data_IF_579965706919
#
_entry.id   IF_579965706919
#
_cell.length_a   1.000
_cell.length_b   1.000
_cell.length_c   1.000
_cell.angle_alpha   90.00
_cell.angle_beta   90.00
_cell.angle_gamma   90.00
#
_symmetry.space_group_name_H-M   'P 1'
#
loop_
_entity.id
_entity.type
_entity.pdbx_description
1 polymer ?
#
# COMPACT_ATOMS: atom_id res chain seq x y z
N UNK A 1 -24.45 19.85 -45.66
CA UNK A 1 -24.70 18.78 -44.35
C UNK A 1 -24.47 19.03 -42.83
N UNK A 2 -24.44 19.87 -42.02
CA UNK A 2 -24.01 20.43 -40.84
C UNK A 2 -24.31 18.36 -40.12
N UNK A 3 -23.57 19.08 -38.78
CA UNK A 3 -23.33 17.62 -37.89
C UNK A 3 -24.46 18.14 -36.82
N UNK A 4 -24.99 17.09 -36.64
CA UNK A 4 -26.05 17.26 -35.52
C UNK A 4 -26.06 17.59 -34.05
N UNK A 5 -26.82 18.28 -33.47
CA UNK A 5 -26.87 18.64 -32.26
C UNK A 5 -25.71 17.10 -31.50
N UNK A 6 -26.30 16.09 -31.21
CA UNK A 6 -25.86 15.01 -30.86
C UNK A 6 -24.60 14.42 -31.14
N UNK A 7 -24.34 14.81 -32.64
CA UNK A 7 -22.86 14.54 -32.76
C UNK A 7 -21.87 15.50 -32.41
N UNK A 8 -21.99 16.68 -31.75
CA UNK A 8 -21.61 17.65 -31.06
C UNK A 8 -21.63 17.71 -30.06
N UNK A 9 -22.39 16.99 -29.23
CA UNK A 9 -22.60 16.60 -27.92
C UNK A 9 -21.67 15.38 -27.93
N UNK A 10 -21.89 14.48 -28.61
CA UNK A 10 -20.86 13.19 -28.46
C UNK A 10 -19.14 13.37 -28.80
N UNK A 11 -18.81 14.30 -29.74
CA UNK A 11 -17.65 14.70 -30.06
C UNK A 11 -16.85 15.54 -28.66
N UNK A 12 -17.68 16.88 -28.21
CA UNK A 12 -17.60 17.46 -26.85
C UNK A 12 -16.96 16.59 -25.62
N UNK A 13 -17.72 15.69 -25.68
CA UNK A 13 -17.43 14.14 -24.81
C UNK A 13 -16.22 13.29 -24.80
N UNK A 14 -16.22 13.01 -26.07
CA UNK A 14 -14.76 12.46 -26.43
C UNK A 14 -13.58 13.16 -26.16
N UNK A 15 -13.75 15.00 -26.40
CA UNK A 15 -12.38 15.73 -26.58
C UNK A 15 -12.19 15.93 -24.74
N UNK A 16 -13.73 15.88 -24.09
CA UNK A 16 -13.50 16.20 -22.74
C UNK A 16 -12.62 14.43 -22.20
N UNK A 17 -12.96 13.31 -22.45
CA UNK A 17 -12.17 12.44 -21.98
C UNK A 17 -10.76 12.29 -22.55
N UNK A 18 -10.49 12.68 -23.55
CA UNK A 18 -9.45 12.88 -24.16
C UNK A 18 -8.30 13.56 -23.56
N UNK A 19 -8.84 14.95 -23.79
CA UNK A 19 -8.00 15.71 -22.50
C UNK A 19 -8.02 15.60 -21.06
N UNK A 20 -8.81 14.32 -20.32
CA UNK A 20 -8.87 14.31 -19.28
C UNK A 20 -7.67 12.76 -19.11
N UNK A 21 -7.13 12.12 -20.09
CA UNK A 21 -6.37 10.99 -20.37
C UNK A 21 -4.84 11.86 -20.00
N UNK A 22 -4.96 13.04 -21.11
CA UNK A 22 -3.59 14.21 -21.25
C UNK A 22 -3.24 14.17 -20.27
N UNK A 23 -4.07 14.52 -19.18
CA UNK A 23 -3.44 15.32 -17.88
C UNK A 23 -3.60 14.35 -16.89
N UNK A 24 -3.38 13.07 -17.03
CA UNK A 24 -2.79 11.95 -16.43
C UNK A 24 -1.44 11.41 -16.45
N UNK A 25 -0.43 11.02 -15.55
CA UNK A 25 0.23 9.98 -15.49
C UNK A 25 1.29 9.69 -14.38
N UNK A 26 1.61 8.83 -14.46
CA UNK A 26 2.48 7.68 -13.45
C UNK A 26 3.90 8.54 -13.27
N UNK A 27 3.92 8.88 -11.71
CA UNK A 27 5.26 9.42 -10.95
C UNK A 27 6.93 8.50 -11.14
N UNK A 28 7.61 8.57 -11.77
CA UNK A 28 8.88 8.67 -12.06
C UNK A 28 9.41 8.67 -11.22
N UNK A 29 9.82 10.12 -10.85
CA UNK A 29 10.67 10.28 -9.54
C UNK A 29 10.10 11.65 -8.22
N UNK A 30 10.85 11.58 -7.31
CA UNK A 30 10.39 12.82 -6.47
C UNK A 30 11.58 13.10 -5.98
N UNK A 31 11.75 14.54 -6.18
CA UNK A 31 12.75 15.28 -5.69
C UNK A 31 12.29 16.61 -4.73
N UNK A 32 12.39 16.91 -3.36
CA UNK A 32 11.72 17.58 -2.93
C UNK A 32 10.09 17.65 -3.32
N UNK A 33 9.79 18.87 -3.29
CA UNK A 33 8.44 19.00 -3.82
C UNK A 33 7.65 19.31 -5.39
N UNK A 34 9.10 18.85 -6.16
CA UNK A 34 8.41 18.31 -7.53
C UNK A 34 8.29 17.14 -7.54
N UNK A 35 7.36 16.19 -8.42
CA UNK A 35 7.36 15.13 -8.88
C UNK A 35 7.58 15.24 -10.42
N UNK A 36 9.00 14.27 -10.98
CA UNK A 36 8.76 13.95 -12.62
C UNK A 36 7.39 13.41 -12.85
N UNK A 37 6.53 13.31 -13.59
CA UNK A 37 5.32 12.77 -14.13
C UNK A 37 5.70 12.16 -15.34
N UNK A 38 5.43 11.03 -16.04
CA UNK A 38 5.72 10.53 -17.41
C UNK A 38 4.01 10.44 -18.11
N UNK A 39 4.19 11.08 -19.06
CA UNK A 39 2.79 11.02 -19.32
C UNK A 39 2.76 10.07 -20.90
N UNK A 40 3.44 8.96 -20.73
CA UNK A 40 3.33 7.90 -21.64
C UNK A 40 5.03 8.50 -22.90
N UNK A 41 4.94 9.50 -23.66
CA UNK A 41 6.08 9.31 -24.82
C UNK A 41 6.86 10.39 -23.72
N UNK A 42 6.41 11.18 -22.67
CA UNK A 42 7.02 13.01 -22.39
C UNK A 42 6.83 12.70 -20.88
N UNK A 43 7.90 13.04 -20.24
CA UNK A 43 8.27 13.30 -18.66
C UNK A 43 8.20 15.01 -18.47
N UNK A 44 7.22 14.91 -16.97
CA UNK A 44 6.93 16.39 -16.97
C UNK A 44 7.19 16.48 -15.70
N UNK A 45 8.35 17.86 -14.91
CA UNK A 45 8.00 18.14 -14.08
C UNK A 45 7.08 18.82 -13.22
N UNK A 46 6.54 18.62 -11.99
CA UNK A 46 5.33 18.93 -12.08
C UNK A 46 5.37 19.27 -10.18
N UNK A 47 4.72 20.23 -9.49
CA UNK A 47 5.18 20.82 -8.38
C UNK A 47 4.38 20.06 -7.76
N UNK A 48 4.15 19.69 -6.59
CA UNK A 48 3.64 18.91 -5.20
C UNK A 48 3.10 19.85 -4.56
N UNK A 49 1.78 20.96 -4.65
CA UNK A 49 1.17 21.25 -3.43
C UNK A 49 0.52 20.82 -1.89
N UNK A 50 1.70 21.51 -1.15
CA UNK A 50 1.70 21.02 0.58
C UNK A 50 -0.35 20.35 0.52
N UNK A 51 -0.97 20.50 -0.07
CA UNK A 51 -2.39 20.01 -0.31
C UNK A 51 -2.85 18.88 -0.82
N UNK A 52 -1.72 18.46 -1.81
CA UNK A 52 -1.67 17.12 -2.00
C UNK A 52 -0.63 15.72 -1.67
N UNK A 53 -1.26 14.82 -0.81
CA UNK A 53 -0.60 13.63 -0.40
C UNK A 53 -0.84 12.77 -1.22
N UNK A 54 0.04 11.46 -0.50
CA UNK A 54 0.03 10.39 -1.20
C UNK A 54 1.27 10.59 -2.32
N UNK A 55 1.58 11.37 -3.06
CA UNK A 55 2.29 11.27 -4.30
C UNK A 55 3.65 10.67 -3.86
N UNK A 56 3.38 9.74 -4.78
CA UNK A 56 5.09 8.41 -4.48
C UNK A 56 5.16 7.83 -6.15
N UNK A 57 6.74 7.98 -5.87
CA UNK A 57 6.66 7.29 -7.32
C UNK A 57 6.10 5.74 -7.56
N UNK A 58 5.65 5.47 -8.87
CA UNK A 58 4.51 4.57 -8.69
C UNK A 58 3.29 5.53 -9.14
N UNK A 59 2.67 6.06 -8.28
CA UNK A 59 1.55 6.54 -8.23
C UNK A 59 0.93 7.53 -9.51
N UNK A 60 -0.11 7.17 -9.91
CA UNK A 60 -0.79 7.90 -10.90
C UNK A 60 -2.11 9.40 -10.18
N UNK A 61 -1.43 10.09 -11.30
CA UNK A 61 -1.56 11.26 -10.55
C UNK A 61 -2.44 12.31 -12.02
N UNK A 62 -3.35 13.11 -11.39
CA UNK A 62 -4.04 14.07 -12.32
C UNK A 62 -2.77 15.61 -12.10
N UNK A 63 -2.77 16.12 -13.73
CA UNK A 63 -1.75 16.90 -13.53
C UNK A 63 -2.67 18.52 -14.09
N UNK A 64 -2.40 19.25 -13.05
CA UNK A 64 -3.18 20.20 -13.95
C UNK A 64 -2.12 21.44 -14.51
N UNK A 65 -2.31 21.46 -16.36
CA UNK A 65 -1.30 21.58 -16.91
C UNK A 65 -1.49 23.25 -17.13
N UNK A 66 -0.22 24.32 -16.53
CA UNK A 66 -0.33 24.99 -16.83
C UNK A 66 0.84 25.87 -17.08
N UNK A 67 1.95 27.21 -16.92
CA UNK A 67 2.89 27.85 -17.21
C UNK A 67 4.01 26.58 -15.91
N UNK A 68 3.33 26.27 -14.98
CA UNK A 68 4.04 25.61 -14.39
C UNK A 68 3.02 24.44 -13.65
N UNK A 69 3.54 23.05 -14.57
CA UNK A 69 2.54 22.05 -14.03
C UNK A 69 2.50 21.60 -12.72
N UNK A 70 1.25 21.42 -12.08
CA UNK A 70 1.11 20.88 -10.61
C UNK A 70 0.43 19.95 -10.69
N UNK A 71 0.60 19.14 -9.58
CA UNK A 71 0.04 17.61 -9.34
C UNK A 71 -1.36 17.99 -8.61
N UNK A 72 -2.52 17.75 -9.49
CA UNK A 72 -4.02 18.62 -8.56
C UNK A 72 -4.65 17.13 -7.95
N UNK A 73 -4.24 16.29 -8.24
CA UNK A 73 -4.95 14.89 -7.33
C UNK A 73 -3.77 13.40 -7.22
N UNK A 74 -3.76 12.42 -6.56
CA UNK A 74 -3.47 11.22 -6.82
C UNK A 74 -4.76 10.58 -7.06
N UNK A 75 -4.89 9.58 -8.18
CA UNK A 75 -5.90 9.11 -8.75
C UNK A 75 -5.70 7.63 -8.40
N UNK A 76 -4.67 7.21 -8.21
CA UNK A 76 -5.06 5.06 -7.98
C UNK A 76 -4.12 5.39 -6.65
N UNK A 77 -4.44 4.61 -5.95
CA UNK A 77 -3.47 4.34 -4.62
C UNK A 77 -2.69 3.02 -4.90
N UNK A 78 -1.47 3.36 -4.64
CA UNK A 78 0.04 2.63 -5.29
C UNK A 78 0.08 1.38 -3.75
N UNK A 79 0.26 -0.07 -4.47
CA UNK A 79 -0.46 -0.90 -4.56
C UNK A 79 1.17 -1.57 -3.62
N UNK A 80 1.46 -2.16 -2.44
CA UNK A 80 2.38 -3.20 -2.32
C UNK A 80 1.18 -4.62 -1.95
N UNK A 81 1.99 -5.72 -2.56
CA UNK A 81 1.28 -7.08 -2.16
C UNK A 81 2.50 -7.93 -1.97
N UNK A 82 2.52 -8.65 -0.52
CA UNK A 82 3.34 -9.11 -0.76
C UNK A 82 2.78 -10.41 0.04
N UNK A 83 3.52 -11.54 0.07
CA UNK A 83 3.18 -12.79 0.97
C UNK A 83 4.70 -13.70 2.06
N UNK A 84 4.48 -13.99 2.86
CA UNK A 84 5.80 -14.73 3.66
C UNK A 84 5.19 -16.09 3.28
N UNK A 85 6.60 -16.62 3.02
CA UNK A 85 6.50 -17.98 2.62
C UNK A 85 7.49 -18.57 2.93
N UNK A 86 8.57 -18.10 4.25
CA UNK A 86 9.77 -18.76 4.75
C UNK A 86 9.52 -19.83 5.60
N UNK A 87 8.09 -19.57 5.89
CA UNK A 87 7.63 -20.30 7.30
C UNK A 87 8.55 -19.72 8.40
N UNK A 88 8.52 -18.64 8.95
CA UNK A 88 9.14 -17.48 10.11
C UNK A 88 8.95 -18.29 11.34
N UNK A 89 9.38 -18.59 12.10
CA UNK A 89 9.17 -19.09 13.57
C UNK A 89 8.47 -17.90 14.00
N UNK A 90 7.38 -18.64 15.07
CA UNK A 90 6.83 -17.56 15.94
C UNK A 90 7.23 -17.55 17.22
N UNK A 91 7.37 -16.49 18.36
CA UNK A 91 7.19 -16.81 19.44
C UNK A 91 6.67 -16.50 20.46
N UNK A 92 6.32 -16.43 21.63
CA UNK A 92 6.05 -16.06 22.79
C UNK A 92 5.82 -14.59 23.29
N UNK A 93 6.67 -14.04 22.54
CA UNK A 93 6.61 -12.27 22.21
C UNK A 93 5.89 -12.03 21.28
N UNK A 94 5.88 -10.85 21.23
CA UNK A 94 5.65 -9.75 19.51
C UNK A 94 6.74 -9.62 18.86
N UNK A 95 6.67 -10.07 17.58
CA UNK A 95 7.90 -9.92 16.50
C UNK A 95 6.83 -9.33 15.33
N UNK A 96 7.88 -8.86 14.52
CA UNK A 96 7.64 -8.06 13.40
C UNK A 96 7.57 -9.86 12.70
N UNK A 97 6.40 -9.49 11.27
CA UNK A 97 6.36 -10.80 10.46
C UNK A 97 7.33 -10.02 8.70
N UNK A 98 8.67 -11.17 9.01
CA UNK A 98 9.84 -10.26 8.25
C UNK A 98 9.95 -11.47 7.07
N UNK A 99 11.13 -11.08 6.13
CA UNK A 99 11.12 -11.86 5.01
C UNK A 99 10.06 -12.39 4.28
N UNK A 100 9.53 -11.31 3.80
CA UNK A 100 8.30 -11.19 2.64
C UNK A 100 8.39 -11.41 1.04
N UNK A 101 7.92 -12.07 0.55
CA UNK A 101 8.56 -12.30 -0.65
C UNK A 101 7.22 -11.33 -1.59
N UNK A 102 7.98 -10.27 -2.39
CA UNK A 102 6.78 -9.06 -3.32
C UNK A 102 6.47 -9.65 -4.34
N UNK A 103 4.89 -9.70 -4.25
CA UNK A 103 4.64 -9.90 -5.66
C UNK A 103 4.43 -8.60 -6.25
N UNK A 104 3.81 -7.83 -5.78
CA UNK A 104 4.11 -6.41 -6.07
C UNK A 104 4.13 -4.95 -5.75
N UNK A 105 5.37 -4.41 -5.97
CA UNK A 105 5.79 -3.19 -5.42
C UNK A 105 5.51 -1.84 -6.34
N UNK A 106 4.62 -1.09 -6.26
CA UNK A 106 4.52 -0.01 -7.20
C UNK A 106 5.08 1.14 -6.14
N UNK A 107 4.75 1.20 -4.73
CA UNK A 107 5.53 1.54 -3.99
C UNK A 107 6.99 1.72 -3.31
N UNK A 108 7.95 2.85 -3.34
CA UNK A 108 8.56 2.85 -2.32
C UNK A 108 8.89 2.41 -0.63
N UNK A 109 9.33 2.50 0.06
CA UNK A 109 9.12 2.49 1.40
C UNK A 109 9.10 0.75 2.05
N UNK A 110 8.82 0.00 1.54
CA UNK A 110 8.21 -1.06 1.89
C UNK A 110 9.61 -2.24 1.93
N UNK A 111 10.68 -2.48 3.10
CA UNK A 111 11.64 -3.36 3.14
C UNK A 111 11.13 -5.09 3.58
N UNK A 112 11.36 -6.05 2.43
CA UNK A 112 10.53 -7.02 2.78
C UNK A 112 11.58 -8.04 3.32
N UNK A 113 12.53 -7.25 3.88
CA UNK A 113 13.56 -8.25 4.64
C UNK A 113 12.93 -8.14 5.74
N UNK A 114 12.91 -7.05 6.72
CA UNK A 114 12.38 -6.20 8.45
C UNK A 114 10.92 -6.15 8.10
N UNK A 115 10.28 -6.24 7.21
CA UNK A 115 8.91 -6.14 7.14
C UNK A 115 8.09 -4.91 7.11
N UNK A 116 9.00 -4.03 7.36
CA UNK A 116 8.55 -2.47 8.15
C UNK A 116 8.18 -1.81 6.38
N UNK A 117 7.05 -1.03 6.51
CA UNK A 117 7.36 -0.36 5.44
C UNK A 117 6.99 1.11 6.40
N UNK A 118 8.12 1.89 5.79
CA UNK A 118 7.83 3.60 5.89
C UNK A 118 7.88 4.61 5.27
N UNK A 119 7.12 5.29 5.25
CA UNK A 119 6.14 6.42 4.58
C UNK A 119 7.00 7.56 3.85
N UNK A 120 7.30 7.55 2.75
CA UNK A 120 8.37 8.16 1.64
C UNK A 120 7.48 9.84 2.20
N UNK A 121 6.39 10.15 2.10
CA UNK A 121 5.55 10.99 2.75
C UNK A 121 4.23 11.17 3.30
N UNK A 122 4.31 12.44 3.51
CA UNK A 122 2.68 12.44 4.19
C UNK A 122 1.53 11.87 3.90
N UNK A 123 1.03 10.80 4.34
CA UNK A 123 -0.23 9.69 3.47
C UNK A 123 -1.02 9.09 4.43
N UNK A 124 -2.25 8.48 3.52
CA UNK A 124 -3.30 7.88 4.51
C UNK A 124 -2.69 6.29 3.79
N UNK A 125 -2.59 5.26 4.32
CA UNK A 125 -2.06 3.82 4.41
C UNK A 125 -3.30 2.80 4.66
N UNK A 126 -4.02 2.18 3.64
CA UNK A 126 -4.77 1.19 3.66
C UNK A 126 -3.71 0.34 4.08
N UNK A 127 -3.42 -0.59 5.21
CA UNK A 127 -2.86 -2.05 5.60
C UNK A 127 -4.01 -3.01 5.85
N UNK A 128 -3.73 -4.17 4.62
CA UNK A 128 -4.41 -5.54 4.80
C UNK A 128 -3.56 -6.15 5.18
N UNK A 129 -3.74 -7.29 6.57
CA UNK A 129 -3.03 -8.53 6.76
C UNK A 129 -3.70 -9.65 6.87
N UNK A 130 -3.03 -10.52 6.47
CA UNK A 130 -3.79 -12.19 6.84
C UNK A 130 -2.65 -12.56 7.30
N UNK A 131 -2.46 -13.23 8.48
CA UNK A 131 -1.53 -14.08 9.06
C UNK A 131 -1.78 -15.58 9.33
N UNK A 132 -1.65 -16.39 8.21
CA UNK A 132 -1.75 -17.49 8.96
C UNK A 132 -0.47 -18.51 9.44
N UNK A 133 -0.87 -19.49 10.19
CA UNK A 133 -0.03 -19.79 10.98
C UNK A 133 -0.47 -21.66 10.71
N UNK A 134 0.93 -22.37 10.90
CA UNK A 134 0.46 -24.26 10.95
C UNK A 134 0.84 -24.71 12.12
N UNK A 135 -0.22 -25.40 12.96
CA UNK A 135 0.42 -26.04 14.06
C UNK A 135 -0.48 -27.08 15.01
N UNK A 136 -0.78 -27.85 15.17
CA UNK A 136 -1.33 -28.90 15.59
C UNK A 136 -1.97 -28.88 16.79
N UNK A 137 -1.11 -28.00 17.83
CA UNK A 137 -1.39 -27.99 19.23
C UNK A 137 -2.68 -26.57 19.41
N UNK A 138 -3.80 -26.97 20.34
CA UNK A 138 -4.53 -25.58 20.74
C UNK A 138 -3.72 -24.37 21.55
N UNK A 139 -3.58 -23.49 20.86
CA UNK A 139 -2.90 -22.08 21.43
C UNK A 139 -3.51 -20.66 20.76
N UNK A 140 -3.52 -19.73 21.45
CA UNK A 140 -3.47 -18.40 21.08
C UNK A 140 -2.97 -17.82 19.83
N UNK A 141 -3.00 -17.18 19.21
CA UNK A 141 -2.85 -16.09 17.54
C UNK A 141 -2.69 -14.59 18.20
N UNK A 142 -2.20 -14.08 18.65
CA UNK A 142 -2.25 -12.58 18.27
C UNK A 142 -1.57 -12.37 16.60
N UNK A 143 -2.12 -11.36 16.35
CA UNK A 143 -1.93 -10.30 15.52
C UNK A 143 -2.13 -9.11 15.47
N UNK A 144 -1.30 -7.79 15.43
CA UNK A 144 -1.60 -6.44 15.41
C UNK A 144 -0.86 -5.72 14.35
N UNK A 145 -1.52 -4.30 13.92
CA UNK A 145 -0.91 -3.59 13.48
C UNK A 145 -0.06 -2.37 13.67
N UNK A 146 0.57 -2.35 13.52
CA UNK A 146 1.62 -1.36 14.57
C UNK A 146 1.89 -0.39 13.99
N UNK A 147 2.02 1.41 13.95
CA UNK A 147 2.62 2.39 13.51
C UNK A 147 3.78 2.52 14.56
N UNK A 148 4.72 2.94 14.33
CA UNK A 148 6.42 3.79 14.81
C UNK A 148 6.25 2.96 16.41
N UNK A 149 6.40 1.49 16.13
CA UNK A 149 6.34 0.09 16.89
C UNK A 149 6.31 0.20 18.08
N UNK A 150 5.32 1.44 18.22
CA UNK A 150 4.23 1.33 19.64
C UNK A 150 2.74 1.81 19.71
N UNK A 151 2.24 1.57 18.10
CA UNK A 151 1.28 2.50 18.10
C UNK A 151 0.45 1.08 17.74
N UNK A 152 -0.58 0.53 18.44
CA UNK A 152 -1.23 -0.77 18.26
C UNK A 152 -2.45 0.42 17.59
N UNK A 153 -2.71 -0.22 15.84
CA UNK A 153 -3.93 0.24 15.01
C UNK A 153 -4.63 -0.36 14.88
N UNK A 154 -4.89 -1.67 14.75
CA UNK A 154 -5.54 -2.87 14.83
C UNK A 154 -5.20 -4.15 15.54
N UNK A 155 -6.16 -5.07 15.88
CA UNK A 155 -5.93 -6.60 16.39
C UNK A 155 -6.16 -7.13 16.09
N UNK A 156 -6.24 -8.57 16.41
CA UNK A 156 -6.72 -9.54 16.18
C UNK A 156 -6.38 -10.81 17.27
N UNK A 157 -7.31 -11.45 17.75
CA UNK A 157 -6.60 -12.52 18.76
C UNK A 157 -7.54 -13.55 19.09
N UNK A 158 -7.28 -14.76 19.04
CA UNK A 158 -7.46 -16.23 18.86
C UNK A 158 -7.09 -16.59 20.03
N UNK A 159 -7.60 -17.82 20.87
CA UNK A 159 -7.01 -19.16 22.06
C UNK A 159 -7.89 -19.51 21.66
N UNK A 160 -7.14 -21.12 22.44
CA UNK A 160 -7.59 -22.64 22.23
C UNK A 160 -7.99 -23.16 20.93
N UNK A 161 -7.93 -22.57 19.64
CA UNK A 161 -7.93 -23.35 18.24
C UNK A 161 -6.73 -24.27 18.37
N UNK A 162 -6.29 -25.69 17.69
CA UNK A 162 -5.78 -26.37 16.95
C UNK A 162 -5.91 -26.28 15.49
N UNK A 163 -5.00 -26.67 14.90
CA UNK A 163 -4.52 -26.83 13.40
C UNK A 163 -4.37 -25.51 12.84
N UNK A 164 -4.68 -25.30 11.49
CA UNK A 164 -4.58 -24.11 10.92
C UNK A 164 -5.30 -23.03 11.09
N UNK A 165 -4.39 -21.88 11.52
CA UNK A 165 -5.59 -20.68 11.58
C UNK A 165 -5.08 -19.54 11.09
N UNK A 166 -6.05 -18.74 10.79
CA UNK A 166 -5.53 -17.38 10.09
C UNK A 166 -6.55 -15.81 10.75
N UNK A 167 -5.85 -15.14 11.07
CA UNK A 167 -6.40 -13.49 11.65
C UNK A 167 -6.04 -12.53 10.45
N UNK A 168 -7.05 -11.44 10.64
CA UNK A 168 -7.01 -10.51 9.49
C UNK A 168 -7.40 -9.25 10.44
N UNK A 169 -5.99 -8.33 10.20
CA UNK A 169 -6.09 -6.87 10.65
C UNK A 169 -6.31 -6.31 9.52
N UNK A 170 -7.02 -4.92 9.38
CA UNK A 170 -7.36 -3.96 8.72
C UNK A 170 -7.96 -2.87 9.08
N UNK A 171 -6.62 -1.55 8.58
CA UNK A 171 -7.31 -0.36 9.36
C UNK A 171 -6.60 0.76 7.68
N UNK A 172 -7.29 1.94 8.24
CA UNK A 172 -6.55 2.78 7.28
C UNK A 172 -5.57 4.10 8.02
N UNK A 173 -4.15 4.09 8.11
CA UNK A 173 -3.85 4.77 8.89
C UNK A 173 -2.90 6.30 8.33
N UNK A 174 -3.11 7.36 9.32
CA UNK A 174 -2.33 8.39 8.61
C UNK A 174 -1.04 8.35 9.04
N UNK A 175 -0.54 8.29 8.30
CA UNK A 175 1.48 8.48 8.60
C UNK A 175 1.81 9.76 7.83
N UNK A 176 2.69 10.66 8.58
CA UNK A 176 3.61 11.51 8.30
C UNK A 176 5.33 10.99 7.71
N UNK A 177 5.54 11.70 6.83
CA UNK A 177 6.92 11.27 6.04
C UNK A 177 8.02 10.90 7.32
N UNK A 178 8.46 9.27 7.29
CA UNK A 178 9.35 8.75 8.03
C UNK A 178 8.61 8.11 9.08
N UNK A 179 7.19 8.05 9.08
CA UNK A 179 6.28 6.94 10.02
C UNK A 179 6.37 5.52 9.10
N UNK A 180 6.69 4.89 10.51
CA UNK A 180 6.69 3.16 10.26
C UNK A 180 5.66 2.47 10.34
N UNK A 181 4.67 2.19 9.83
CA UNK A 181 3.98 0.96 9.98
C UNK A 181 4.40 -0.82 9.63
N UNK A 182 3.89 -1.68 10.33
CA UNK A 182 4.25 -2.85 10.41
C UNK A 182 3.42 -3.80 11.03
N UNK A 183 3.40 -5.69 10.54
CA UNK A 183 2.78 -6.35 11.24
C UNK A 183 3.20 -7.39 12.27
N UNK A 184 2.94 -7.14 13.62
CA UNK A 184 3.29 -8.15 14.48
C UNK A 184 2.62 -9.21 14.48
N UNK A 185 3.37 -10.69 15.29
CA UNK A 185 2.62 -11.93 15.50
C UNK A 185 3.05 -12.19 16.87
N UNK A 186 2.26 -12.83 17.52
CA UNK A 186 2.27 -13.52 18.99
C UNK A 186 2.36 -15.31 18.53
N UNK A 187 2.65 -16.38 19.11
CA UNK A 187 1.95 -17.19 19.40
C UNK A 187 2.19 -17.84 20.76
N UNK A 188 0.73 -18.25 21.60
CA UNK A 188 0.79 -18.66 23.19
C UNK A 188 1.97 -19.79 23.73
N UNK A 189 2.76 -20.33 22.54
CA UNK A 189 3.62 -21.36 23.08
C UNK A 189 4.68 -21.41 21.91
N UNK A 190 5.58 -21.71 21.94
CA UNK A 190 7.31 -21.86 20.86
C UNK A 190 6.98 -23.16 20.42
N UNK A 191 7.90 -23.03 19.09
CA UNK A 191 7.39 -24.16 18.15
C UNK A 191 6.57 -23.86 17.17
N UNK A 192 5.66 -22.49 17.12
CA UNK A 192 4.78 -22.08 15.85
C UNK A 192 5.49 -21.57 14.89
N UNK A 193 4.92 -22.21 13.59
CA UNK A 193 5.43 -21.02 12.14
C UNK A 193 4.88 -20.67 12.00
N UNK A 194 4.97 -19.21 11.07
CA UNK A 194 3.66 -19.37 9.39
C UNK A 194 3.85 -20.06 9.04
N UNK A 195 2.19 -20.26 8.04
CA UNK A 195 2.19 -21.28 7.07
C UNK A 195 3.19 -20.70 5.75
N UNK A 196 4.04 -21.74 5.81
CA UNK A 196 4.71 -21.59 4.32
C UNK A 196 4.02 -22.09 2.99
N UNK A 197 2.80 -23.09 3.24
CA UNK A 197 2.24 -23.79 2.11
C UNK A 197 0.41 -23.19 2.72
N UNK A 198 -0.47 -23.34 1.31
CA UNK A 198 -1.69 -23.49 1.49
C UNK A 198 -2.28 -21.52 1.56
N UNK A 199 -3.41 -21.09 2.69
CA UNK A 199 -3.35 -20.13 2.92
C UNK A 199 -2.19 -19.03 3.52
N UNK A 200 -1.35 -18.72 2.71
CA UNK A 200 -0.24 -18.08 3.23
C UNK A 200 -0.47 -16.45 3.81
N UNK A 201 0.22 -16.55 4.56
CA UNK A 201 0.78 -15.04 5.56
C UNK A 201 0.60 -13.67 4.12
N UNK A 202 -0.26 -12.78 4.27
CA UNK A 202 -0.63 -12.05 3.29
C UNK A 202 -0.28 -10.83 3.52
N UNK A 203 0.31 -9.40 2.84
CA UNK A 203 0.00 -8.18 3.55
C UNK A 203 -0.17 -7.34 2.22
N UNK A 204 -1.15 -6.51 2.09
CA UNK A 204 -1.54 -5.56 1.05
C UNK A 204 -1.09 -3.92 1.52
N UNK A 205 -0.49 -3.29 1.38
CA UNK A 205 -0.73 -1.77 1.60
C UNK A 205 -1.31 -0.81 0.26
N UNK A 206 -1.97 0.24 0.72
CA UNK A 206 -2.35 0.61 -0.29
C UNK A 206 -2.72 2.55 0.16
N UNK A 207 -2.02 3.16 -1.12
CA UNK A 207 -2.07 4.65 -0.38
C UNK A 207 -2.97 5.33 -0.81
N UNK A 208 -3.82 5.99 0.10
CA UNK A 208 -5.16 7.03 -0.17
C UNK A 208 -5.23 8.20 -0.19
#
# INVERSE_FOLDING_TARGET
MGATDDEMRAQKARDRAARSLRDQGTVSKITGNVATVSLGLTDVDAIIPASVQGVVSGATVRLQMSNVPTVEAVLTGTLVRARNTSGQTITTSLAVVANWTVDVAEIDGFDPATGIFTAPSACSVRAKATVSRNNSAAMRLLVQLVRNGTEERDRADISGASGRMSLHVDDIVAMNAGDTLEVRVLAGTTGSSLAADGPVTKLTLEIR
#
